data_IF_901684742842
#
_entry.id   IF_901684742842
#
_cell.length_a   1.000
_cell.length_b   1.000
_cell.length_c   1.000
_cell.angle_alpha   90.00
_cell.angle_beta   90.00
_cell.angle_gamma   90.00
#
_symmetry.space_group_name_H-M   'P 1'
#
loop_
_entity.id
_entity.type
_entity.pdbx_description
1 polymer ?
#
# COMPACT_ATOMS: atom_id res chain seq x y z
N UNK A 1 8.80 6.93 25.13
CA UNK A 1 7.64 5.81 24.31
C UNK A 1 7.23 6.42 23.60
N UNK A 2 7.71 6.29 22.46
CA UNK A 2 7.22 7.16 20.97
C UNK A 2 5.81 6.34 20.33
N UNK A 3 4.63 7.41 20.17
CA UNK A 3 3.51 7.15 19.91
C UNK A 3 3.06 7.54 18.73
N UNK A 4 2.28 6.60 17.61
CA UNK A 4 1.93 6.95 15.87
C UNK A 4 0.25 6.87 16.14
N UNK A 5 -0.14 8.37 15.71
CA UNK A 5 -1.62 8.27 15.08
C UNK A 5 -1.54 7.96 13.99
N UNK A 6 -2.62 7.37 12.92
CA UNK A 6 -2.63 6.87 12.16
C UNK A 6 -4.18 7.21 11.45
N UNK A 7 -4.03 8.27 10.60
CA UNK A 7 -5.05 8.75 9.82
C UNK A 7 -5.70 8.27 8.39
N UNK A 8 -6.37 7.08 8.00
CA UNK A 8 -6.76 6.24 7.13
C UNK A 8 -7.48 7.05 6.01
N UNK A 9 -7.07 7.09 4.77
CA UNK A 9 -7.76 7.37 3.79
C UNK A 9 -8.80 9.02 3.80
N UNK A 10 -7.77 10.02 3.94
CA UNK A 10 -8.29 11.22 4.15
C UNK A 10 -9.44 11.69 2.58
N UNK A 11 -9.17 10.93 1.85
CA UNK A 11 -9.96 11.32 0.60
C UNK A 11 -11.17 11.29 0.75
N UNK A 12 -11.51 9.73 1.87
CA UNK A 12 -12.74 9.88 2.08
C UNK A 12 -13.70 10.41 3.13
N UNK A 13 -12.70 11.42 3.54
CA UNK A 13 -13.42 12.47 4.96
C UNK A 13 -14.32 13.48 4.26
N UNK A 14 -15.26 14.06 4.44
CA UNK A 14 -16.13 14.82 3.46
C UNK A 14 -15.80 16.36 4.09
N UNK A 15 -14.90 16.08 5.70
CA UNK A 15 -14.40 17.31 5.63
C UNK A 15 -12.37 17.84 5.48
N UNK A 16 -12.22 16.67 4.67
CA UNK A 16 -10.98 16.58 4.44
C UNK A 16 -9.83 18.11 4.76
N UNK A 17 -10.41 18.96 3.95
CA UNK A 17 -9.34 20.28 3.89
C UNK A 17 -9.56 20.99 5.24
N UNK A 18 -10.53 20.92 6.21
CA UNK A 18 -10.45 21.22 7.71
C UNK A 18 -9.47 20.71 8.38
N UNK A 19 -9.88 19.06 8.12
CA UNK A 19 -8.76 17.95 8.47
C UNK A 19 -6.94 18.99 8.22
N UNK A 20 -6.74 18.70 7.41
CA UNK A 20 -5.79 18.72 6.53
C UNK A 20 -4.92 20.84 7.15
N UNK A 21 -5.50 21.67 6.89
CA UNK A 21 -5.72 22.92 7.27
C UNK A 21 -5.53 22.94 8.79
N UNK A 22 -6.73 22.60 9.90
CA UNK A 22 -6.36 22.54 11.24
C UNK A 22 -6.06 21.47 12.22
N UNK A 23 -5.52 20.07 11.56
CA UNK A 23 -4.80 19.13 12.26
C UNK A 23 -3.43 18.79 11.86
N UNK A 24 -3.52 18.62 10.36
CA UNK A 24 -2.24 17.84 9.88
C UNK A 24 -1.79 19.15 9.50
N UNK A 25 -1.31 20.27 9.30
CA UNK A 25 -0.37 21.76 8.93
C UNK A 25 -0.16 22.30 10.05
N UNK A 26 -0.91 21.93 11.54
CA UNK A 26 -0.44 22.55 12.78
C UNK A 26 0.14 21.55 13.79
N UNK A 27 -0.20 20.05 13.25
CA UNK A 27 0.44 18.81 14.40
C UNK A 27 2.15 19.39 14.41
N UNK A 28 3.01 19.20 13.93
CA UNK A 28 4.64 19.55 14.18
C UNK A 28 4.62 20.82 15.24
N UNK A 29 3.67 21.66 15.37
CA UNK A 29 3.86 23.12 16.00
C UNK A 29 3.05 22.60 17.52
N UNK A 30 1.97 22.02 17.39
CA UNK A 30 1.29 21.40 18.89
C UNK A 30 1.61 20.43 19.64
N UNK A 31 1.74 19.40 18.80
CA UNK A 31 2.24 18.07 19.35
C UNK A 31 3.74 18.06 19.92
N UNK A 32 3.66 16.91 21.40
CA UNK A 32 4.79 16.68 21.93
C UNK A 32 5.52 15.75 20.99
N UNK A 33 6.63 15.78 21.16
CA UNK A 33 7.84 15.70 19.99
C UNK A 33 8.14 13.62 19.90
N UNK A 34 7.56 13.30 20.95
CA UNK A 34 7.07 11.80 21.28
C UNK A 34 5.96 11.34 20.69
N UNK A 35 5.23 12.47 19.98
CA UNK A 35 4.13 11.85 19.27
C UNK A 35 3.78 12.27 17.80
N UNK A 36 3.47 10.65 16.95
CA UNK A 36 3.64 11.22 15.32
C UNK A 36 2.40 11.26 14.76
N UNK A 37 2.50 11.79 13.18
CA UNK A 37 1.28 11.63 12.58
C UNK A 37 1.30 10.91 11.32
N UNK A 38 0.65 9.83 10.90
CA UNK A 38 0.95 9.18 9.43
C UNK A 38 -0.41 9.21 9.02
N UNK A 39 -0.85 9.71 7.66
CA UNK A 39 -1.85 10.38 6.86
C UNK A 39 -2.42 9.59 5.94
N UNK A 40 -2.73 8.19 5.49
CA UNK A 40 -3.24 7.62 3.88
C UNK A 40 -3.78 8.19 3.28
N UNK A 41 -3.58 8.93 1.86
CA UNK A 41 -4.92 9.53 1.36
C UNK A 41 -4.81 9.14 -0.46
N UNK A 42 -5.88 8.87 -1.52
CA UNK A 42 -4.96 9.34 -3.08
C UNK A 42 -4.60 10.70 -3.00
N UNK A 43 -3.70 10.40 -4.12
CA UNK A 43 -3.23 11.66 -4.55
C UNK A 43 -4.30 12.80 -5.52
N UNK A 44 -5.45 12.85 -5.42
CA UNK A 44 -6.93 13.50 -6.13
C UNK A 44 -7.03 14.81 -5.28
N UNK A 45 -7.28 15.60 -6.40
CA UNK A 45 -8.28 16.53 -6.69
C UNK A 45 -7.56 17.82 -5.81
N UNK A 46 -8.54 18.30 -4.28
CA UNK A 46 -8.39 19.49 -3.58
C UNK A 46 -7.11 19.30 -2.72
N UNK A 47 -7.39 17.71 -2.57
CA UNK A 47 -6.19 17.36 -1.05
C UNK A 47 -4.84 17.20 -2.01
N UNK A 48 -4.50 16.69 -2.70
CA UNK A 48 -3.06 17.22 -3.58
C UNK A 48 -2.76 18.43 -3.51
N UNK A 49 -3.42 19.40 -4.40
CA UNK A 49 -2.75 20.53 -3.69
C UNK A 49 -2.99 21.16 -2.25
N UNK A 50 -3.96 20.64 -1.32
CA UNK A 50 -3.35 21.01 -0.20
C UNK A 50 -1.97 20.84 0.79
N UNK A 51 -1.76 19.43 0.09
CA UNK A 51 -0.27 19.10 0.63
C UNK A 51 0.73 20.03 -0.17
N UNK A 52 0.61 20.06 -1.10
CA UNK A 52 1.92 20.84 -1.94
C UNK A 52 2.12 22.58 -1.24
N UNK A 53 0.58 22.66 -1.26
CA UNK A 53 0.56 24.28 -0.53
C UNK A 53 0.96 23.98 1.13
N UNK A 54 0.74 23.67 1.26
CA UNK A 54 1.05 23.56 3.07
C UNK A 54 2.86 22.96 3.04
N UNK A 55 3.55 22.54 2.32
CA UNK A 55 4.81 22.13 2.11
C UNK A 55 5.02 21.08 3.13
N UNK A 56 3.79 19.95 2.98
CA UNK A 56 3.78 18.61 3.69
C UNK A 56 4.91 17.61 3.14
N UNK A 57 5.64 17.20 4.23
CA UNK A 57 6.15 15.89 4.21
C UNK A 57 4.91 14.86 3.22
N UNK A 58 5.60 14.42 2.27
CA UNK A 58 4.59 13.57 1.79
C UNK A 58 5.19 12.65 0.35
N UNK A 59 5.13 11.45 0.47
CA UNK A 59 5.41 10.07 -0.51
C UNK A 59 4.72 9.75 -1.39
N UNK A 60 4.68 9.76 -2.61
CA UNK A 60 3.49 9.55 -3.33
C UNK A 60 4.25 7.88 -3.66
N UNK A 61 3.20 7.00 -3.81
CA UNK A 61 3.38 5.31 -3.94
C UNK A 61 2.61 5.19 -5.17
N UNK A 62 3.82 5.30 -6.64
CA UNK A 62 2.87 5.04 -8.16
C UNK A 62 2.53 3.19 -7.97
N UNK A 63 1.59 3.30 -8.95
CA UNK A 63 1.45 1.65 -9.00
C UNK A 63 2.88 1.35 -9.89
N UNK A 64 3.20 2.33 -10.77
CA UNK A 64 3.95 1.89 -11.78
C UNK A 64 5.55 1.85 -11.46
N UNK A 65 5.75 1.55 -9.90
CA UNK A 65 6.99 2.58 -9.45
C UNK A 65 8.05 0.83 -9.36
N UNK A 66 8.91 0.77 -9.76
CA UNK A 66 9.79 -1.00 -10.15
C UNK A 66 9.60 -1.07 -8.48
N UNK A 67 10.45 -0.38 -7.60
CA UNK A 67 10.44 -0.86 -6.45
C UNK A 67 8.61 -1.53 -6.12
N UNK A 68 7.10 -1.11 -6.39
CA UNK A 68 6.59 -1.87 -5.64
C UNK A 68 6.33 -3.08 -6.86
N UNK A 69 6.81 -3.05 -7.76
CA UNK A 69 6.88 -4.75 -8.90
C UNK A 69 7.73 -5.45 -7.65
N UNK A 70 8.85 -4.89 -7.63
CA UNK A 70 9.90 -5.78 -6.83
C UNK A 70 9.41 -6.33 -5.18
N UNK A 71 8.48 -5.37 -5.08
CA UNK A 71 7.41 -5.86 -3.19
C UNK A 71 6.77 -6.67 -3.75
N UNK A 72 6.09 -6.60 -4.51
CA UNK A 72 4.62 -7.61 -5.21
C UNK A 72 5.40 -8.80 -5.48
N UNK A 73 6.63 -8.99 -6.46
CA UNK A 73 7.22 -10.24 -6.59
C UNK A 73 7.80 -10.67 -5.33
N UNK A 74 8.00 -9.82 -4.54
CA UNK A 74 9.05 -11.13 -3.36
C UNK A 74 7.61 -11.48 -2.25
N UNK A 75 6.46 -10.53 -2.40
CA UNK A 75 5.14 -10.58 -1.27
C UNK A 75 4.63 -12.20 -2.35
N UNK A 76 4.80 -12.13 -3.83
CA UNK A 76 4.00 -13.24 -3.78
C UNK A 76 5.13 -14.70 -4.02
N UNK A 77 6.12 -14.24 -4.09
CA UNK A 77 7.33 -15.46 -4.03
C UNK A 77 7.11 -16.26 -2.66
N UNK A 78 7.12 -15.41 -1.40
CA UNK A 78 6.38 -16.21 -0.25
C UNK A 78 5.59 -16.98 -0.14
N UNK A 79 4.11 -16.14 -0.77
CA UNK A 79 2.90 -16.86 -0.69
C UNK A 79 3.21 -17.98 -1.45
N UNK A 80 3.63 -18.00 -2.84
CA UNK A 80 4.03 -19.54 -3.23
C UNK A 80 5.06 -20.57 -2.59
N UNK A 81 6.26 -20.09 -2.01
CA UNK A 81 6.57 -21.06 -1.44
C UNK A 81 6.09 -21.37 -0.26
N UNK A 82 4.81 -21.09 0.42
CA UNK A 82 4.54 -21.61 1.98
C UNK A 82 3.33 -22.94 1.17
N UNK A 83 2.85 -22.47 -0.25
CA UNK A 83 1.67 -23.40 -1.23
C UNK A 83 2.11 -24.43 -1.91
N UNK A 84 3.29 -24.83 -1.20
CA UNK A 84 3.70 -26.46 -1.59
C UNK A 84 3.15 -27.71 -2.65
N UNK A 85 1.72 -27.64 -1.96
CA UNK A 85 1.41 -28.53 -2.76
C UNK A 85 0.70 -27.91 -4.37
N UNK A 86 0.63 -26.88 -4.25
CA UNK A 86 0.06 -25.94 -5.58
C UNK A 86 1.34 -26.04 -6.49
N UNK A 87 2.22 -25.30 -5.77
CA UNK A 87 3.15 -24.71 -6.59
C UNK A 87 4.68 -25.68 -6.67
N UNK A 88 5.11 -26.29 -7.53
CA UNK A 88 6.58 -26.83 -7.54
C UNK A 88 7.80 -25.75 -7.01
N UNK A 89 8.37 -26.10 -6.22
CA UNK A 89 9.29 -25.12 -5.90
C UNK A 89 10.48 -24.98 -6.70
N UNK A 90 10.31 -25.31 -7.83
CA UNK A 90 11.56 -25.33 -8.97
C UNK A 90 11.07 -23.78 -9.65
N UNK A 91 9.08 -23.85 -9.59
CA UNK A 91 8.78 -23.07 -10.85
C UNK A 91 8.34 -21.36 -9.89
N UNK A 92 8.35 -21.54 -8.45
CA UNK A 92 7.78 -20.39 -7.58
C UNK A 92 8.69 -19.53 -7.75
N UNK A 93 9.70 -19.23 -8.83
CA UNK A 93 10.59 -18.18 -9.05
C UNK A 93 9.98 -17.41 -10.55
N UNK A 94 9.79 -18.20 -11.62
CA UNK A 94 8.77 -17.95 -12.36
C UNK A 94 7.60 -17.27 -12.36
N UNK A 95 6.90 -18.28 -11.67
CA UNK A 95 5.58 -18.11 -11.52
C UNK A 95 5.50 -16.68 -10.87
N UNK A 96 6.84 -16.33 -9.53
CA UNK A 96 6.36 -15.14 -9.29
C UNK A 96 6.56 -13.43 -9.72
N UNK A 97 7.67 -13.98 -10.69
CA UNK A 97 7.92 -12.76 -11.48
C UNK A 97 6.42 -12.82 -12.60
N UNK A 98 6.36 -13.51 -13.20
CA UNK A 98 4.66 -13.93 -14.43
C UNK A 98 3.72 -12.93 -13.60
N UNK A 99 3.51 -13.44 -11.99
CA UNK A 99 2.11 -12.55 -11.18
C UNK A 99 2.54 -11.58 -11.09
N UNK A 100 3.65 -11.16 -10.61
CA UNK A 100 4.08 -9.80 -10.52
C UNK A 100 3.92 -8.91 -11.25
N UNK A 101 3.90 -9.05 -12.85
CA UNK A 101 3.49 -8.57 -13.52
C UNK A 101 1.91 -8.23 -14.10
N UNK A 102 1.55 -9.58 -13.72
CA UNK A 102 0.21 -9.68 -14.20
C UNK A 102 -0.88 -8.81 -13.11
N UNK A 103 0.11 -8.14 -12.07
CA UNK A 103 -1.05 -7.70 -11.02
C UNK A 103 -1.19 -6.32 -11.08
N UNK A 104 -0.33 -5.91 -12.51
CA UNK A 104 -0.20 -3.78 -12.36
C UNK A 104 0.02 -2.83 -11.64
N UNK A 105 1.00 -3.67 -10.80
CA UNK A 105 1.47 -3.11 -9.23
C UNK A 105 0.32 -2.87 -8.17
N UNK A 106 -0.85 -3.66 -8.12
CA UNK A 106 -1.82 -3.93 -7.22
C UNK A 106 -1.06 -4.64 -6.34
N UNK A 107 -1.05 -5.06 -5.06
CA UNK A 107 -0.92 -5.34 -3.87
C UNK A 107 -2.52 -6.25 -3.59
N UNK A 108 -3.26 -5.63 -3.35
CA UNK A 108 -5.13 -6.28 -3.32
C UNK A 108 -5.22 -7.50 -4.44
N UNK A 109 -4.55 -7.48 -5.80
CA UNK A 109 -4.59 -8.30 -6.75
C UNK A 109 -4.13 -9.40 -6.10
N UNK A 110 -2.04 -9.45 -5.99
CA UNK A 110 -1.87 -10.15 -4.83
C UNK A 110 -2.50 -11.47 -4.43
N UNK A 111 -3.19 -10.60 -3.34
CA UNK A 111 -3.95 -11.24 -2.06
C UNK A 111 -5.02 -11.68 -2.54
N UNK A 112 -5.74 -12.08 -3.37
CA UNK A 112 -6.30 -13.15 -4.27
C UNK A 112 -5.64 -14.49 -5.20
N UNK A 113 -4.47 -14.37 -4.82
CA UNK A 113 -3.52 -15.31 -5.51
C UNK A 113 -4.09 -16.68 -4.36
N UNK A 114 -3.74 -16.79 -3.25
CA UNK A 114 -4.07 -18.25 -2.95
C UNK A 114 -4.81 -18.81 -2.83
N UNK A 115 -6.04 -17.75 -2.78
CA UNK A 115 -7.78 -18.64 -3.11
C UNK A 115 -8.26 -18.80 -4.44
N UNK A 116 -7.61 -18.15 -5.12
CA UNK A 116 -7.86 -18.55 -6.59
C UNK A 116 -7.31 -19.63 -7.34
N UNK A 117 -5.89 -20.05 -6.62
CA UNK A 117 -5.06 -20.83 -7.09
C UNK A 117 -4.99 -22.20 -6.11
N UNK A 118 -5.53 -22.26 -5.34
CA UNK A 118 -6.52 -23.47 -4.33
C UNK A 118 -7.76 -24.20 -4.72
N UNK A 119 -8.39 -23.25 -5.38
CA UNK A 119 -9.94 -23.51 -6.12
C UNK A 119 -9.81 -23.91 -7.92
N UNK A 120 -8.43 -23.62 -8.35
CA UNK A 120 -8.21 -24.13 -9.79
C UNK A 120 -7.68 -25.24 -9.84
N UNK A 121 -7.00 -26.07 -8.20
CA UNK A 121 -6.51 -26.94 -8.00
C UNK A 121 -7.47 -27.85 -7.43
N UNK A 122 -8.80 -27.83 -6.91
CA UNK A 122 -9.44 -28.40 -6.50
C UNK A 122 -10.80 -28.94 -7.63
N UNK A 123 -10.29 -27.94 -8.83
CA UNK A 123 -11.59 -28.17 -10.03
C UNK A 123 -10.70 -29.14 -10.80
N UNK A 124 -9.40 -29.96 -10.87
CA UNK A 124 -8.92 -30.62 -11.69
C UNK A 124 -8.76 -32.24 -10.83
#
# INVERSE_FOLDING_TARGET
>A
MRQVVVLDALDECSKSDDVLTKVIRTWKAVMPAWLSLVVSTRPEGEIQRGITNNSLDSKVLELKDEENFRDIEKHIKHLLCDMKDTVEQKDVASCAKILSERSEGLFLWASFLPETLHRMHEEK
#
